data_IF_089500927022
#
_entry.id   IF_089500927022
#
_cell.length_a   1.000
_cell.length_b   1.000
_cell.length_c   1.000
_cell.angle_alpha   90.00
_cell.angle_beta   90.00
_cell.angle_gamma   90.00
#
_symmetry.space_group_name_H-M   'P 1'
#
loop_
_entity.id
_entity.type
_entity.pdbx_description
1 polymer ?
#
# COMPACT_ATOMS: atom_id res chain seq x y z
N UNK A 1 -13.08 41.09 -43.44
CA UNK A 1 -12.20 40.51 -42.37
C UNK A 1 -13.41 39.52 -40.86
N UNK A 2 -12.60 38.31 -40.75
CA UNK A 2 -13.67 37.40 -40.03
C UNK A 2 -13.09 37.37 -38.69
N UNK A 3 -13.44 38.16 -37.71
CA UNK A 3 -13.07 38.68 -36.24
C UNK A 3 -13.06 37.42 -35.68
N UNK A 4 -12.35 37.32 -35.30
CA UNK A 4 -11.55 35.42 -34.47
C UNK A 4 -12.39 35.55 -33.15
N UNK A 5 -13.34 35.62 -32.41
CA UNK A 5 -13.92 35.69 -31.37
C UNK A 5 -13.14 34.63 -30.27
N UNK A 6 -12.36 35.40 -29.36
CA UNK A 6 -11.95 34.72 -28.36
C UNK A 6 -12.52 33.66 -27.34
N UNK A 7 -13.20 32.48 -27.75
CA UNK A 7 -13.71 31.45 -26.76
C UNK A 7 -12.60 31.41 -25.54
N UNK A 8 -13.48 31.77 -24.42
CA UNK A 8 -12.52 31.70 -23.25
C UNK A 8 -13.11 30.20 -22.55
N UNK A 9 -12.54 29.60 -22.68
CA UNK A 9 -12.96 28.05 -22.20
C UNK A 9 -12.62 27.98 -20.65
N UNK A 10 -13.88 28.07 -19.90
CA UNK A 10 -13.65 27.98 -18.46
C UNK A 10 -13.70 26.55 -17.78
N UNK A 11 -12.14 26.16 -17.75
CA UNK A 11 -12.17 25.38 -17.29
C UNK A 11 -12.23 25.10 -15.55
N UNK A 12 -13.59 25.13 -15.41
CA UNK A 12 -14.02 25.11 -13.89
C UNK A 12 -13.01 23.79 -13.71
N UNK A 13 -11.90 23.75 -12.54
CA UNK A 13 -11.29 22.72 -12.08
C UNK A 13 -11.80 22.36 -10.94
N UNK A 14 -12.58 20.97 -11.26
CA UNK A 14 -13.18 19.69 -9.95
C UNK A 14 -12.74 19.57 -8.96
N UNK A 15 -12.22 20.23 -8.15
CA UNK A 15 -11.80 19.98 -6.95
C UNK A 15 -12.59 18.96 -6.31
N UNK A 16 -12.52 17.75 -6.41
CA UNK A 16 -12.69 16.57 -5.34
C UNK A 16 -12.11 16.43 -4.25
N UNK A 17 -12.05 15.75 -2.89
CA UNK A 17 -11.47 15.44 -1.80
C UNK A 17 -11.97 14.05 -1.25
N UNK A 18 -10.97 13.04 -1.56
CA UNK A 18 -11.13 11.98 -0.72
C UNK A 18 -9.89 11.10 -0.31
N UNK A 19 -10.49 10.17 0.18
CA UNK A 19 -9.60 9.05 0.50
C UNK A 19 -9.28 7.58 -0.24
N UNK A 20 -8.14 7.07 -0.54
CA UNK A 20 -8.00 5.85 -0.98
C UNK A 20 -7.68 4.75 0.34
N UNK A 21 -8.41 3.80 0.39
CA UNK A 21 -8.20 2.68 2.01
C UNK A 21 -7.36 1.69 1.53
N UNK A 22 -6.77 1.50 2.14
CA UNK A 22 -6.62 -0.46 1.91
C UNK A 22 -6.33 -0.66 3.32
N UNK A 23 -7.05 -2.14 3.28
CA UNK A 23 -6.67 -3.33 4.84
C UNK A 23 -5.53 -4.27 4.54
N UNK A 24 -4.78 -4.04 5.44
CA UNK A 24 -4.21 -5.57 5.53
C UNK A 24 -4.98 -6.55 6.07
N UNK A 25 -5.24 -7.76 5.58
CA UNK A 25 -6.18 -8.77 6.25
C UNK A 25 -5.12 -9.65 6.74
N UNK A 26 -4.51 -10.18 5.84
CA UNK A 26 -3.36 -11.35 6.11
C UNK A 26 -2.13 -11.63 5.16
N UNK A 27 -0.60 -11.75 5.82
CA UNK A 27 0.11 -12.35 5.11
C UNK A 27 0.75 -13.72 5.78
N UNK A 28 1.61 -14.16 4.73
CA UNK A 28 2.69 -15.19 5.39
C UNK A 28 3.44 -15.30 4.57
N UNK A 29 5.24 -15.54 5.68
CA UNK A 29 5.88 -15.49 5.15
C UNK A 29 6.80 -17.29 5.94
N UNK A 30 6.05 -17.99 5.43
CA UNK A 30 6.40 -19.03 6.84
C UNK A 30 8.18 -19.62 6.39
N UNK A 31 8.91 -19.30 5.68
CA UNK A 31 10.48 -18.86 5.40
C UNK A 31 11.09 -18.23 5.90
N UNK A 32 10.19 -17.10 6.38
CA UNK A 32 11.33 -15.85 7.39
C UNK A 32 12.18 -15.12 5.86
N UNK A 33 11.92 -15.26 4.99
CA UNK A 33 12.92 -14.70 3.52
C UNK A 33 12.31 -13.45 2.63
N UNK A 34 13.44 -12.98 2.09
CA UNK A 34 13.46 -11.92 1.36
C UNK A 34 13.22 -11.99 0.23
N UNK A 35 12.36 -10.90 -1.11
CA UNK A 35 12.37 -11.45 -2.17
C UNK A 35 13.59 -12.25 -3.07
N UNK A 36 14.62 -11.53 -2.30
CA UNK A 36 16.16 -11.93 -2.46
C UNK A 36 16.10 -13.37 -2.35
N UNK A 37 15.43 -14.31 -1.75
CA UNK A 37 15.96 -15.43 -1.20
C UNK A 37 16.91 -15.89 -0.07
N UNK A 38 17.59 -14.25 0.30
CA UNK A 38 17.94 -14.26 1.79
C UNK A 38 17.23 -14.72 3.06
N UNK A 39 17.49 -14.79 4.53
CA UNK A 39 16.90 -14.25 5.59
C UNK A 39 16.51 -13.43 5.82
N UNK A 40 15.19 -12.42 6.47
CA UNK A 40 15.27 -11.29 7.09
C UNK A 40 16.30 -11.21 7.75
N UNK A 41 17.12 -11.51 8.71
CA UNK A 41 17.85 -11.72 9.52
C UNK A 41 19.01 -12.28 9.14
N UNK A 42 20.20 -11.72 9.51
CA UNK A 42 21.32 -11.93 9.28
C UNK A 42 21.95 -13.45 9.99
N UNK A 43 22.03 -14.68 9.04
CA UNK A 43 22.43 -15.62 9.76
C UNK A 43 23.41 -15.41 10.29
N UNK A 44 23.40 -16.26 11.69
CA UNK A 44 24.35 -16.55 12.43
C UNK A 44 24.44 -18.35 11.68
N UNK A 45 25.60 -18.48 10.88
CA UNK A 45 26.12 -19.56 9.80
C UNK A 45 25.18 -20.36 8.74
N UNK A 46 25.20 -19.96 7.73
CA UNK A 46 25.72 -20.55 6.77
C UNK A 46 24.66 -22.05 6.43
N UNK A 47 23.29 -21.98 7.05
CA UNK A 47 22.04 -22.79 7.04
C UNK A 47 21.04 -23.12 6.10
N UNK A 48 20.85 -23.67 5.28
CA UNK A 48 19.83 -23.87 4.13
C UNK A 48 18.08 -23.24 4.47
N UNK A 49 18.30 -23.24 6.40
CA UNK A 49 16.82 -22.70 6.83
C UNK A 49 16.95 -21.39 7.84
N UNK A 50 16.64 -20.25 7.46
CA UNK A 50 15.60 -19.03 8.20
C UNK A 50 15.88 -19.61 9.95
N UNK A 51 16.29 -18.96 10.59
CA UNK A 51 16.00 -19.00 12.11
C UNK A 51 14.30 -19.19 12.52
N UNK A 52 14.27 -19.75 13.13
CA UNK A 52 12.41 -19.86 13.85
C UNK A 52 12.43 -19.02 14.54
N UNK A 53 13.72 -18.35 15.34
CA UNK A 53 13.67 -17.73 16.25
C UNK A 53 13.27 -16.36 16.29
N UNK A 54 13.74 -16.03 15.16
CA UNK A 54 14.19 -14.58 14.72
C UNK A 54 13.60 -14.37 13.24
N UNK A 55 12.64 -13.27 12.88
CA UNK A 55 11.19 -12.90 12.23
C UNK A 55 11.67 -11.72 11.83
N UNK A 56 10.88 -12.06 11.06
CA UNK A 56 10.93 -10.29 9.92
C UNK A 56 9.86 -9.50 11.01
N UNK A 57 10.43 -8.30 10.61
CA UNK A 57 9.67 -7.13 10.90
C UNK A 57 9.25 -7.15 9.67
N UNK A 58 7.78 -6.94 9.55
CA UNK A 58 6.78 -7.39 8.66
C UNK A 58 6.30 -5.62 8.15
N UNK A 59 6.28 -5.04 7.20
CA UNK A 59 5.59 -3.70 7.24
C UNK A 59 5.21 -3.78 5.34
N UNK A 60 3.98 -2.69 5.22
CA UNK A 60 3.52 -2.20 3.98
C UNK A 60 3.89 -1.54 3.18
N UNK A 61 4.29 -1.10 1.99
CA UNK A 61 3.74 0.03 1.16
C UNK A 61 3.09 -0.06 0.17
N UNK A 62 2.20 0.86 0.02
CA UNK A 62 1.41 1.30 -1.17
C UNK A 62 1.54 2.40 -1.80
N UNK A 63 1.47 1.87 -3.30
CA UNK A 63 2.37 2.96 -4.50
C UNK A 63 0.62 2.90 -5.11
N UNK A 64 -0.15 3.94 -5.48
CA UNK A 64 -1.07 4.31 -6.41
C UNK A 64 -0.73 5.47 -7.57
N UNK A 65 -0.90 4.87 -8.52
CA UNK A 65 -0.70 5.79 -9.67
C UNK A 65 -1.67 5.27 -10.76
N UNK A 66 -1.22 6.29 -11.92
CA UNK A 66 -2.82 6.09 -12.70
C UNK A 66 -2.18 4.41 -13.65
N UNK A 67 -3.76 3.91 -14.19
CA UNK A 67 -3.95 2.92 -15.20
C UNK A 67 -2.39 3.05 -15.67
N UNK A 68 -2.23 1.38 -16.26
CA UNK A 68 -1.66 1.55 -17.93
C UNK A 68 -1.97 0.27 -18.46
N UNK A 69 -2.10 0.16 -19.87
CA UNK A 69 -2.55 -1.20 -20.42
C UNK A 69 -1.75 -2.58 -20.09
N UNK A 70 0.13 -2.14 -20.03
CA UNK A 70 0.88 -3.07 -19.36
C UNK A 70 1.08 -2.53 -18.06
N UNK A 71 0.90 -3.22 -17.05
CA UNK A 71 1.05 -3.02 -15.42
C UNK A 71 2.77 -2.98 -15.45
N UNK A 72 3.41 -1.98 -15.05
CA UNK A 72 5.16 -2.23 -14.39
C UNK A 72 4.80 -1.69 -12.86
N UNK A 73 5.34 -2.47 -12.01
CA UNK A 73 5.27 -2.71 -10.98
C UNK A 73 6.42 -1.65 -10.34
N UNK A 74 7.29 -0.70 -11.32
CA UNK A 74 7.85 0.47 -10.91
C UNK A 74 7.73 1.75 -11.76
N UNK A 75 7.86 2.74 -11.25
CA UNK A 75 7.38 3.93 -11.56
C UNK A 75 7.23 4.87 -10.70
N UNK A 76 6.60 6.03 -10.82
CA UNK A 76 6.26 7.15 -10.03
C UNK A 76 4.47 6.91 -9.41
N UNK A 77 4.68 6.87 -8.15
CA UNK A 77 3.30 6.82 -7.53
C UNK A 77 2.55 8.20 -7.67
N UNK A 78 1.85 8.90 -9.08
CA UNK A 78 1.34 10.08 -9.65
C UNK A 78 0.05 10.20 -8.48
N UNK A 79 -0.45 9.11 -7.81
CA UNK A 79 -1.74 9.61 -7.25
C UNK A 79 -1.42 9.59 -5.70
N UNK A 80 0.26 9.27 -5.35
CA UNK A 80 0.66 9.18 -3.90
C UNK A 80 0.66 7.55 -3.17
N UNK A 81 1.50 7.65 -2.17
CA UNK A 81 1.68 6.72 -1.37
C UNK A 81 1.32 6.57 0.05
N UNK A 82 1.31 5.28 0.69
CA UNK A 82 1.29 5.14 1.63
C UNK A 82 1.50 4.14 2.55
N UNK A 83 1.75 4.13 3.61
CA UNK A 83 2.63 2.57 4.61
C UNK A 83 1.57 2.40 5.72
N UNK A 84 2.03 1.35 6.24
CA UNK A 84 1.81 0.77 7.29
C UNK A 84 3.05 0.85 8.53
N UNK A 85 3.29 1.20 9.72
CA UNK A 85 4.02 0.67 10.49
C UNK A 85 4.39 -1.00 10.45
N UNK A 86 5.43 -1.71 11.04
CA UNK A 86 5.71 -2.79 11.44
C UNK A 86 4.70 -3.71 12.18
N UNK A 87 3.88 -4.64 11.29
CA UNK A 87 2.70 -5.42 11.76
C UNK A 87 2.83 -6.30 12.55
N UNK A 88 4.39 -7.14 12.60
CA UNK A 88 4.95 -7.82 13.42
C UNK A 88 5.50 -8.94 12.23
N UNK A 89 5.62 -10.13 12.72
CA UNK A 89 6.65 -11.41 12.16
C UNK A 89 6.10 -11.88 11.17
N UNK A 90 6.66 -13.25 10.90
CA UNK A 90 7.15 -13.44 9.52
C UNK A 90 5.41 -14.09 8.79
N UNK A 91 4.35 -14.07 9.64
CA UNK A 91 2.78 -14.50 9.30
C UNK A 91 1.86 -14.19 10.39
N UNK A 92 0.77 -12.92 10.12
CA UNK A 92 -0.08 -12.69 10.59
C UNK A 92 -1.41 -12.59 10.13
N UNK A 93 -2.59 -13.31 11.44
CA UNK A 93 -3.85 -12.80 10.10
C UNK A 93 -4.63 -11.74 11.26
N UNK A 94 -4.73 -10.50 10.68
CA UNK A 94 -5.93 -9.89 11.29
C UNK A 94 -7.45 -9.74 11.31
N UNK A 95 -8.04 -10.09 12.60
CA UNK A 95 -9.16 -10.19 12.84
C UNK A 95 -10.01 -9.29 12.63
N UNK A 96 -10.76 -8.93 11.92
CA UNK A 96 -12.04 -7.80 12.35
C UNK A 96 -12.67 -7.66 13.57
N UNK A 97 -12.15 -6.70 14.84
CA UNK A 97 -12.78 -6.95 15.64
C UNK A 97 -13.81 -5.61 15.49
N UNK A 98 -14.95 -6.83 15.20
CA UNK A 98 -16.36 -5.35 15.17
C UNK A 98 -16.19 -4.87 17.22
N UNK A 99 -17.06 -3.87 17.43
CA UNK A 99 -17.16 -2.95 18.18
C UNK A 99 -17.14 -3.25 19.54
N UNK A 100 -16.59 -4.60 20.00
CA UNK A 100 -17.01 -4.64 21.45
C UNK A 100 -16.04 -4.23 22.26
N UNK A 101 -16.95 -2.74 23.21
CA UNK A 101 -16.21 -2.49 24.70
C UNK A 101 -15.57 -3.79 25.49
N UNK A 102 -13.73 -3.51 25.18
CA UNK A 102 -13.38 -3.71 26.84
C UNK A 102 -12.01 -4.52 26.67
N UNK A 103 -11.28 -3.56 26.66
CA UNK A 103 -9.58 -3.25 27.64
C UNK A 103 -8.55 -3.31 26.82
N UNK A 104 -8.28 -2.53 26.89
CA UNK A 104 -6.86 -2.61 26.09
C UNK A 104 -5.97 -1.64 24.90
N UNK A 105 -5.45 -0.88 24.91
CA UNK A 105 -5.15 0.26 24.35
C UNK A 105 -4.21 -0.59 23.15
N UNK A 106 -4.37 -0.07 22.11
CA UNK A 106 -3.17 0.27 20.81
C UNK A 106 -3.78 -1.34 20.03
N UNK A 107 -4.90 -1.37 19.13
CA UNK A 107 -4.13 -1.83 17.89
C UNK A 107 -5.82 -1.34 16.77
N UNK A 108 -6.56 -0.32 16.66
CA UNK A 108 -7.73 -0.32 15.71
C UNK A 108 -7.29 0.30 14.23
N UNK A 109 -5.82 0.71 14.29
CA UNK A 109 -5.29 1.11 12.78
C UNK A 109 -4.16 -0.82 12.27
N UNK A 110 -3.66 -1.42 12.82
CA UNK A 110 -2.77 -2.07 11.88
C UNK A 110 -3.50 -2.82 11.17
N UNK A 111 -2.46 -2.11 9.71
CA UNK A 111 -2.87 -2.81 8.32
C UNK A 111 -3.59 -2.26 7.54
N UNK A 112 -3.70 -0.90 8.29
CA UNK A 112 -4.54 0.16 7.39
C UNK A 112 -3.68 1.18 6.86
N UNK A 113 -3.92 1.32 5.06
CA UNK A 113 -3.12 2.53 4.58
C UNK A 113 -4.26 3.30 4.16
N UNK A 114 -4.05 4.83 4.30
CA UNK A 114 -4.42 5.97 3.85
C UNK A 114 -3.53 6.36 2.96
N UNK A 115 -4.28 7.02 1.56
CA UNK A 115 -3.98 8.14 0.34
C UNK A 115 -4.80 9.08 0.40
N UNK A 116 -4.49 9.99 1.18
CA UNK A 116 -5.40 11.44 0.77
C UNK A 116 -5.17 11.89 -0.65
N UNK A 117 -6.69 12.24 -1.78
CA UNK A 117 -6.27 12.52 -2.93
C UNK A 117 -7.22 14.19 -2.65
N UNK A 118 -6.88 14.95 -3.65
CA UNK A 118 -7.63 16.17 -3.82
C UNK A 118 -7.93 16.33 -5.64
N UNK A 119 -7.87 15.68 -6.50
CA UNK A 119 -8.00 15.71 -7.46
C UNK A 119 -9.57 14.56 -8.34
N UNK A 120 -9.90 15.62 -9.18
CA UNK A 120 -11.16 14.31 -9.38
C UNK A 120 -10.98 13.13 -9.73
N UNK A 121 -11.19 12.00 -9.00
CA UNK A 121 -11.56 10.16 -9.02
C UNK A 121 -11.67 9.87 -10.64
N UNK A 122 -10.54 9.22 -11.25
CA UNK A 122 -10.91 8.44 -12.62
C UNK A 122 -11.51 7.82 -12.84
N UNK A 123 -12.94 7.33 -11.89
CA UNK A 123 -13.41 5.64 -11.94
C UNK A 123 -14.18 5.96 -13.03
N UNK A 124 -14.75 7.35 -13.56
CA UNK A 124 -15.21 7.51 -14.79
C UNK A 124 -14.99 6.77 -15.88
N UNK A 125 -14.06 6.81 -15.88
CA UNK A 125 -13.70 6.20 -17.56
C UNK A 125 -12.93 4.65 -18.01
N UNK A 126 -13.19 4.09 -16.79
CA UNK A 126 -12.96 2.22 -16.93
C UNK A 126 -11.42 2.12 -16.93
N UNK A 127 -10.66 3.15 -16.56
CA UNK A 127 -9.34 2.77 -16.20
C UNK A 127 -9.16 2.67 -14.69
N UNK A 128 -8.77 1.39 -14.23
CA UNK A 128 -8.75 0.77 -13.28
C UNK A 128 -7.17 1.32 -12.72
N UNK A 129 -6.63 1.55 -11.22
CA UNK A 129 -5.80 2.48 -11.13
C UNK A 129 -5.16 0.91 -10.43
N UNK A 130 -3.42 1.45 -11.08
CA UNK A 130 -2.62 0.21 -10.58
C UNK A 130 -2.24 0.20 -8.78
N UNK A 131 -2.45 -0.36 -8.13
CA UNK A 131 -1.89 -0.51 -6.90
C UNK A 131 -0.90 -1.44 -6.69
N UNK A 132 0.28 -1.36 -6.03
CA UNK A 132 1.38 -1.99 -6.01
C UNK A 132 1.57 -2.25 -4.63
N UNK A 133 1.16 -3.47 -4.10
CA UNK A 133 1.82 -3.50 -2.56
C UNK A 133 3.14 -3.84 -2.65
N UNK A 134 4.45 -3.93 -1.84
CA UNK A 134 5.55 -4.18 -1.42
C UNK A 134 5.89 -4.64 0.19
N UNK A 135 5.69 -5.93 0.67
CA UNK A 135 6.16 -6.37 1.78
C UNK A 135 7.36 -6.35 1.62
N UNK A 136 7.82 -5.58 2.68
CA UNK A 136 9.37 -5.70 3.42
C UNK A 136 9.13 -5.99 4.91
N UNK A 137 10.29 -7.26 4.86
CA UNK A 137 11.01 -7.59 5.87
C UNK A 137 12.01 -7.31 6.53
N UNK A 138 12.69 -6.66 7.78
CA UNK A 138 14.02 -6.11 8.27
C UNK A 138 13.94 -7.37 9.42
N UNK A 139 15.46 -7.09 10.10
CA UNK A 139 14.90 -7.67 11.85
C UNK A 139 16.67 -7.13 12.31
#
# INVERSE_FOLDING_TARGET
PVTMGRLRLWLSAVCAVGMFELQIRHFQNPHGRLQTGECCDLQASGAQHCSARDQCDTFFQACLKEYQARVAPTGACTFGTGSTGVLGGNSQLFHHRGHDRGGGGEDRSNGHIVIPFQYAWPVSTGAVMVSSMVTKGTG
#
